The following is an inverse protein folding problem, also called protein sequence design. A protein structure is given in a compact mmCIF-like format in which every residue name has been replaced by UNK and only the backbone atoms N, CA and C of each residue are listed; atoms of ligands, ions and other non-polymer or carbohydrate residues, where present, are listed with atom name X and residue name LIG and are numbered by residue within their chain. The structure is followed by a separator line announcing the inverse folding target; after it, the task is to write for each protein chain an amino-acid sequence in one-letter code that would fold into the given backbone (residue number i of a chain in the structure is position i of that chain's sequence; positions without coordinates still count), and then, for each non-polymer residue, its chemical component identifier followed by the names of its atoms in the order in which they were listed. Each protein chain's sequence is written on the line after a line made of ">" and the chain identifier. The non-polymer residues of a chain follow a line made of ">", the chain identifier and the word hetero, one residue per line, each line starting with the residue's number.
data_IF_116593469374
#
_entry.id   IF_116593469374
#
_cell.length_a   1.000
_cell.length_b   1.000
_cell.length_c   1.000
_cell.angle_alpha   90.00
_cell.angle_beta   90.00
_cell.angle_gamma   90.00
#
_symmetry.space_group_name_H-M   'P 1'
#
loop_
_entity.id
_entity.type
_entity.pdbx_description
1 polymer ?
#
# COMPACT_ATOMS: atom_id res chain seq x y z
N UNK A 1 -5.80 -6.19 -10.70
CA UNK A 1 -6.29 -5.84 -9.25
C UNK A 1 -6.56 -4.64 -9.09
N UNK A 2 -7.52 -4.27 -8.27
CA UNK A 2 -7.67 -3.37 -7.91
C UNK A 2 -7.14 -2.82 -7.03
N UNK A 3 -6.76 -2.98 -5.90
CA UNK A 3 -5.43 -3.34 -4.99
C UNK A 3 -3.70 -2.61 -5.69
N UNK A 4 -3.53 -3.25 -6.86
CA UNK A 4 -2.62 -2.17 -7.19
C UNK A 4 -2.95 -1.31 -8.24
N UNK A 5 -3.86 -1.16 -9.13
CA UNK A 5 -4.49 0.13 -9.38
C UNK A 5 -5.06 1.22 -8.77
N UNK A 6 -5.66 1.04 -7.71
CA UNK A 6 -5.16 2.39 -6.51
C UNK A 6 -3.99 2.90 -6.14
N UNK A 7 -3.28 1.91 -5.56
CA UNK A 7 -2.41 2.68 -5.22
C UNK A 7 -1.21 2.94 -6.06
N UNK A 8 -1.18 2.66 -7.45
CA UNK A 8 -0.37 3.45 -8.42
C UNK A 8 -0.72 4.10 -8.51
N UNK A 9 -2.39 5.08 -8.53
CA UNK A 9 -2.86 5.97 -8.65
C UNK A 9 -2.20 6.90 -7.92
N UNK A 10 -2.55 6.55 -6.09
CA UNK A 10 -2.06 7.07 -5.23
C UNK A 10 -0.58 7.65 -5.21
N UNK A 11 0.43 6.86 -6.00
CA UNK A 11 2.12 6.77 -6.45
C UNK A 11 2.08 7.78 -6.80
N UNK A 12 1.39 7.34 -8.18
CA UNK A 12 1.48 8.87 -9.34
C UNK A 12 1.41 10.33 -8.53
N UNK A 13 -0.32 10.34 -7.53
CA UNK A 13 -0.40 11.57 -7.34
C UNK A 13 0.31 12.54 -6.14
N UNK A 14 0.92 11.02 -5.82
CA UNK A 14 2.21 11.72 -4.44
C UNK A 14 3.22 12.13 -5.71
N UNK A 15 3.37 11.70 -6.47
CA UNK A 15 4.88 12.04 -7.47
C UNK A 15 4.38 13.49 -7.82
N UNK A 16 3.37 13.30 -8.60
CA UNK A 16 2.88 14.46 -9.42
C UNK A 16 2.81 16.19 -8.72
N UNK A 17 1.52 15.82 -7.80
CA UNK A 17 0.96 16.65 -7.01
C UNK A 17 1.41 17.09 -5.51
N UNK A 18 2.23 16.00 -4.62
CA UNK A 18 2.32 16.09 -3.35
C UNK A 18 3.74 16.27 -3.12
N UNK A 19 4.60 15.54 -3.72
CA UNK A 19 6.16 15.58 -3.60
C UNK A 19 6.56 17.23 -4.12
N UNK A 20 6.12 17.34 -5.04
CA UNK A 20 7.17 19.12 -5.37
C UNK A 20 6.81 19.86 -3.97
N UNK A 21 5.65 20.27 -3.73
CA UNK A 21 5.28 21.06 -2.51
C UNK A 21 6.08 20.23 -1.15
N UNK A 22 6.28 19.34 -1.14
CA UNK A 22 6.60 19.25 -0.03
C UNK A 22 8.39 19.29 -0.32
N UNK A 23 8.91 19.07 -1.01
CA UNK A 23 9.71 19.21 -1.49
C UNK A 23 10.62 21.34 -1.51
N UNK A 24 9.04 21.91 -1.96
CA UNK A 24 9.58 23.33 -1.74
C UNK A 24 9.38 23.75 -0.17
N UNK A 25 9.00 22.81 1.09
CA UNK A 25 8.93 23.46 2.25
C UNK A 25 9.98 22.34 2.70
N UNK A 26 10.87 21.87 2.06
CA UNK A 26 12.31 20.89 2.41
C UNK A 26 11.75 20.10 3.56
N UNK A 27 10.96 19.43 3.46
CA UNK A 27 10.35 18.23 4.58
C UNK A 27 11.32 17.04 4.36
N UNK A 28 11.88 17.09 5.68
CA UNK A 28 13.10 16.03 5.68
C UNK A 28 12.82 14.64 5.66
N UNK A 29 11.48 13.97 5.51
CA UNK A 29 11.42 12.75 5.50
C UNK A 29 10.60 12.38 3.92
N UNK A 30 10.79 13.61 2.66
CA UNK A 30 10.33 13.06 1.45
C UNK A 30 10.97 12.23 0.78
N UNK A 31 12.28 11.73 1.24
CA UNK A 31 12.94 10.42 0.48
C UNK A 31 12.58 9.39 1.09
N UNK A 32 12.20 9.46 2.90
CA UNK A 32 10.81 7.82 2.82
C UNK A 32 9.71 7.93 2.37
N UNK A 33 9.44 9.34 2.42
CA UNK A 33 7.86 8.71 1.33
C UNK A 33 7.84 8.62 0.20
N UNK A 34 9.26 8.86 -0.18
CA UNK A 34 8.66 8.89 -1.96
C UNK A 34 9.27 7.21 -1.66
N UNK A 35 10.24 6.44 -1.62
CA UNK A 35 10.42 5.00 -1.20
C UNK A 35 8.85 4.40 -0.76
N UNK A 36 8.56 4.83 -0.30
CA UNK A 36 7.28 4.23 0.66
C UNK A 36 6.24 4.02 -0.56
N UNK A 37 5.90 5.55 -1.12
CA UNK A 37 4.88 5.08 -2.00
C UNK A 37 5.01 4.32 -3.47
N UNK A 38 6.27 4.51 -3.54
CA UNK A 38 6.24 3.92 -5.01
C UNK A 38 6.63 2.60 -4.63
N UNK A 39 7.16 1.63 -3.66
CA UNK A 39 7.42 0.46 -3.04
C UNK A 39 5.80 -0.06 -3.38
N UNK A 40 4.65 0.21 -2.93
CA UNK A 40 3.80 -0.43 -2.23
C UNK A 40 3.58 -1.09 -3.55
N UNK A 41 3.01 -0.80 -4.75
CA UNK A 41 2.79 -1.35 -5.77
C UNK A 41 3.24 -2.22 -6.14
N UNK A 42 4.76 -2.18 -6.22
CA UNK A 42 5.46 -3.25 -6.92
C UNK A 42 5.51 -4.13 -5.41
N UNK A 43 5.26 -4.15 -4.25
CA UNK A 43 5.06 -5.01 -3.22
C UNK A 43 3.73 -6.15 -3.36
N UNK A 44 2.62 -5.13 -3.78
CA UNK A 44 1.93 -5.94 -4.54
C UNK A 44 1.45 -6.55 -5.64
N UNK A 45 2.66 -6.06 -6.41
CA UNK A 45 3.02 -7.19 -7.70
C UNK A 45 4.02 -8.23 -7.35
N UNK A 46 4.44 -8.07 -6.96
CA UNK A 46 5.47 -9.45 -6.53
C UNK A 46 5.01 -10.33 -5.87
N UNK A 47 4.01 -10.25 -4.87
CA UNK A 47 3.36 -10.90 -3.38
C UNK A 47 2.28 -11.58 -4.48
N UNK A 48 1.81 -11.15 -5.34
CA UNK A 48 0.36 -11.91 -6.41
C UNK A 48 0.96 -12.67 -7.56
N UNK A 49 2.26 -12.58 -7.87
CA UNK A 49 3.17 -13.20 -8.50
C UNK A 49 3.70 -14.57 -7.52
N UNK A 50 4.01 -14.56 -6.61
CA UNK A 50 4.63 -15.91 -5.79
C UNK A 50 3.31 -16.90 -4.93
N UNK A 51 2.20 -15.92 -4.67
CA UNK A 51 0.98 -16.54 -4.27
C UNK A 51 1.31 -18.16 -4.56
N UNK A 52 1.50 -18.95 -5.61
CA UNK A 52 1.45 -20.44 -5.73
C UNK A 52 2.76 -21.00 -5.96
N UNK A 53 3.75 -19.78 -6.24
CA UNK A 53 5.00 -20.64 -5.83
C UNK A 53 5.43 -20.82 -4.31
N UNK A 54 5.35 -19.67 -3.75
CA UNK A 54 5.99 -19.09 -1.99
C UNK A 54 5.09 -18.88 -1.53
N UNK A 55 3.64 -19.37 -1.24
CA UNK A 55 2.35 -18.61 -0.42
C UNK A 55 3.12 -17.59 0.84
N UNK A 56 3.88 -18.24 1.86
CA UNK A 56 4.39 -18.16 2.68
C UNK A 56 4.70 -16.57 2.52
N UNK A 57 5.93 -16.47 1.67
CA UNK A 57 6.60 -15.46 1.09
C UNK A 57 5.53 -14.13 0.22
N UNK A 58 4.61 -14.74 -0.67
CA UNK A 58 3.53 -14.25 -0.93
C UNK A 58 2.81 -13.45 0.08
N UNK A 59 2.18 -13.84 1.33
CA UNK A 59 1.34 -13.39 1.83
C UNK A 59 2.56 -12.08 2.80
N UNK A 60 3.83 -12.57 3.09
CA UNK A 60 4.51 -11.47 4.20
C UNK A 60 5.00 -10.18 3.00
N UNK A 61 5.12 -10.60 2.03
CA UNK A 61 5.19 -9.25 0.89
C UNK A 61 3.86 -8.50 0.70
N UNK A 62 2.86 -9.14 0.49
CA UNK A 62 1.31 -8.46 0.61
C UNK A 62 0.97 -7.41 2.08
N UNK A 63 1.64 -8.56 3.43
CA UNK A 63 1.82 -7.38 4.95
C UNK A 63 2.60 -6.14 4.60
N UNK A 64 3.83 -6.26 3.79
CA UNK A 64 4.72 -5.26 3.72
C UNK A 64 4.19 -4.28 2.80
N UNK A 65 3.53 -4.21 1.72
CA UNK A 65 2.28 -3.46 1.24
C UNK A 65 1.40 -2.40 1.95
N UNK A 66 0.80 -3.48 2.63
CA UNK A 66 -0.02 -3.00 4.03
C UNK A 66 0.59 -2.24 5.14
N UNK A 67 2.12 -2.45 5.04
CA UNK A 67 2.66 -1.48 6.16
C UNK A 67 3.17 -0.65 5.55
N UNK A 68 3.40 -0.59 4.02
CA UNK A 68 3.88 0.76 3.58
C UNK A 68 2.24 1.61 3.14
N UNK A 69 1.23 1.05 3.11
CA UNK A 69 -0.30 1.96 3.69
C UNK A 69 -0.14 2.84 4.70
N UNK A 70 0.12 1.91 5.78
CA UNK A 70 0.23 2.86 7.04
C UNK A 70 1.07 3.85 7.46
N UNK A 71 2.40 3.52 6.65
CA UNK A 71 3.40 4.54 6.45
C UNK A 71 3.22 5.73 6.05
N UNK A 72 2.40 5.62 4.65
CA UNK A 72 2.21 6.85 3.90
C UNK A 72 0.91 7.58 4.75
N UNK A 73 -0.08 6.63 5.44
CA UNK A 73 -1.20 7.46 6.38
C UNK A 73 -0.58 8.74 7.40
N UNK A 74 0.63 7.93 7.88
CA UNK A 74 1.38 8.63 9.41
C UNK A 74 2.46 9.95 8.19
N UNK A 75 3.14 10.08 7.30
CA UNK A 75 3.46 10.96 6.32
C UNK A 75 2.53 11.72 5.99
N UNK A 76 1.87 11.65 5.78
CA UNK A 76 0.50 12.61 5.27
C UNK A 76 0.12 13.41 5.80
N UNK A 77 -0.50 12.78 7.27
CA UNK A 77 -1.21 13.25 8.59
C UNK A 77 0.08 14.11 9.16
N UNK A 78 1.55 13.41 9.15
CA UNK A 78 2.66 14.98 9.70
C UNK A 78 2.82 15.83 9.07
N UNK A 79 2.96 15.70 7.62
CA UNK A 79 2.98 16.59 6.82
C UNK A 79 2.07 18.02 6.92
N UNK A 80 0.65 17.03 7.05
CA UNK A 80 -0.60 18.35 7.33
C UNK A 80 -0.34 18.92 8.39
N UNK A 81 0.06 18.32 9.63
CA UNK A 81 0.08 19.07 10.97
C UNK A 81 1.14 19.67 11.08
N UNK A 82 2.24 19.59 10.34
CA UNK A 82 3.56 20.71 9.86
C UNK A 82 3.30 21.80 9.17
N UNK A 83 2.40 21.51 8.00
CA UNK A 83 2.58 22.75 7.19
C UNK A 83 1.38 23.17 6.86
N UNK A 84 0.07 22.76 7.59
CA UNK A 84 -1.11 23.29 7.10
C UNK A 84 -1.08 23.98 6.39
N UNK A 85 -1.95 24.41 5.87
CA UNK A 85 -2.28 25.35 4.88
C UNK A 85 -1.58 26.11 3.69
N UNK A 86 0.08 25.40 3.77
CA UNK A 86 1.39 25.59 3.12
C UNK A 86 1.14 24.92 1.94
N UNK A 87 0.47 23.49 2.46
CA UNK A 87 0.10 22.69 1.45
C UNK A 87 -1.22 22.04 1.50
N UNK A 88 -1.98 21.74 0.40
CA UNK A 88 -3.48 21.18 0.22
C UNK A 88 -3.12 20.21 1.21
N UNK A 89 -3.76 20.89 2.29
CA UNK A 89 -4.49 19.69 3.37
C UNK A 89 -5.38 18.29 3.36
N UNK A 90 -6.58 19.22 2.54
CA UNK A 90 -7.35 18.74 1.97
C UNK A 90 -6.97 17.09 0.91
N UNK A 91 -5.83 17.51 0.19
CA UNK A 91 -5.57 16.62 -1.00
C UNK A 91 -4.90 15.40 -0.02
N UNK A 92 -3.95 16.04 0.94
CA UNK A 92 -3.24 15.27 1.86
C UNK A 92 -4.22 14.20 2.81
N UNK A 93 -5.12 14.33 3.04
CA UNK A 93 -5.95 13.74 3.63
C UNK A 93 -7.48 13.00 3.23
N UNK A 94 -7.31 13.09 1.89
CA UNK A 94 -7.80 12.47 0.74
C UNK A 94 -6.81 11.19 0.13
N UNK A 95 -5.96 11.62 0.48
CA UNK A 95 -4.76 10.31 -0.02
C UNK A 95 -4.70 9.10 1.09
N UNK A 96 -4.39 9.74 1.90
CA UNK A 96 -4.62 9.13 3.29
C UNK A 96 -5.30 8.20 3.62
N UNK A 97 -6.81 8.54 3.06
CA UNK A 97 -7.80 7.69 3.10
C UNK A 97 -8.17 6.63 2.29
N UNK A 98 -6.77 7.15 0.82
CA UNK A 98 -7.15 5.85 0.28
C UNK A 98 -6.36 4.80 0.49
N UNK A 99 -5.23 5.51 0.84
CA UNK A 99 -4.26 4.20 1.46
C UNK A 99 -4.60 3.47 2.65
N UNK A 100 -5.62 4.10 3.21
CA UNK A 100 -6.67 3.19 5.07
C UNK A 100 -7.42 2.32 4.02
N UNK A 101 -8.27 2.80 3.08
CA UNK A 101 -9.36 1.79 2.12
C UNK A 101 -8.35 0.68 1.69
N UNK A 102 -7.52 1.06 1.00
CA UNK A 102 -6.89 -0.22 -0.19
C UNK A 102 -6.01 -0.75 0.82
N UNK A 103 -5.59 -0.50 2.20
CA UNK A 103 -4.80 -1.44 3.17
C UNK A 103 -5.83 -2.38 3.43
N UNK A 104 -6.97 -2.29 3.97
CA UNK A 104 -8.19 -2.83 4.12
C UNK A 104 -9.07 -3.58 3.35
N UNK A 105 -8.17 -3.59 2.21
CA UNK A 105 -8.75 -4.72 0.82
C UNK A 105 -7.74 -5.48 0.70
N UNK A 106 -6.34 -4.96 0.77
CA UNK A 106 -5.64 -5.94 0.77
C UNK A 106 -5.62 -7.09 1.81
N UNK A 107 -5.91 -7.12 3.21
CA UNK A 107 -6.16 -7.48 4.06
C UNK A 107 -7.47 -8.70 3.89
N UNK A 108 -8.01 -8.24 3.22
CA UNK A 108 -9.84 -9.01 2.49
C UNK A 108 -8.74 -9.97 1.08
N UNK A 109 -7.80 -9.43 0.23
CA UNK A 109 -7.28 -10.40 -0.43
C UNK A 109 -6.41 -11.43 0.05
N UNK A 110 -5.68 -11.12 1.24
CA UNK A 110 -5.00 -12.10 1.95
C UNK A 110 -5.92 -13.14 2.51
N UNK A 111 -6.48 -12.69 3.04
CA UNK A 111 -7.84 -13.78 3.32
C UNK A 111 -8.41 -14.82 2.71
N UNK A 112 -8.87 -13.85 1.41
CA UNK A 112 -8.90 -15.00 0.37
C UNK A 112 -8.18 -15.94 -0.27
N UNK A 113 -6.79 -15.26 -0.03
CA UNK A 113 -6.08 -16.66 -0.67
C UNK A 113 -5.87 -17.73 0.59
N UNK A 114 -5.91 -17.30 2.08
CA UNK A 114 -6.21 -18.53 2.90
C UNK A 114 -6.69 -19.80 2.40
N UNK A 115 -8.23 -19.10 2.14
CA UNK A 115 -9.47 -19.42 2.13
C UNK A 115 -9.12 -21.04 0.52
N UNK A 116 -8.70 -20.43 -0.09
CA UNK A 116 -8.79 -21.42 -1.05
C UNK A 116 -7.61 -22.21 -1.07
N UNK A 117 -6.33 -21.65 -0.49
CA UNK A 117 -5.38 -22.73 -0.10
C UNK A 117 -5.77 -23.71 0.74
N UNK A 118 -6.75 -23.69 1.93
CA UNK A 118 -7.26 -24.75 2.90
C UNK A 118 -8.67 -25.41 1.88
N UNK A 119 -8.76 -25.01 0.50
CA UNK A 119 -9.86 -25.92 0.36
C UNK A 119 -9.03 -26.53 -0.68
N UNK A 120 -7.89 -26.05 -1.25
CA UNK A 120 -7.22 -26.90 -2.01
C UNK A 120 -6.07 -28.07 -1.09
N UNK A 121 -5.80 -27.88 0.51
CA UNK A 121 -5.09 -28.78 1.10
C UNK A 121 -6.55 -29.83 1.57
N UNK A 122 -7.54 -29.59 1.57
CA UNK A 122 -8.71 -30.49 2.01
C UNK A 122 -9.25 -31.37 1.13
N UNK A 123 -9.40 -30.85 -0.56
CA UNK A 123 -9.43 -31.40 -1.56
C UNK A 123 -8.24 -32.81 -1.91
N UNK A 124 -7.01 -32.22 -1.71
CA UNK A 124 -5.63 -33.15 -1.83
C UNK A 124 -6.21 -34.42 -0.58
N UNK A 125 -6.52 -34.04 0.74
CA UNK A 125 -6.69 -35.17 1.85
C UNK A 125 -7.55 -36.25 1.76
N UNK A 126 -8.96 -35.66 0.97
CA UNK A 126 -10.21 -36.79 0.50
C UNK A 126 -9.56 -37.23 -0.54
N UNK A 127 -8.39 -37.08 -1.51
CA UNK A 127 -7.91 -37.73 -2.57
C UNK A 127 -6.94 -39.02 -2.27
N UNK A 128 -6.67 -38.85 -0.80
CA UNK A 128 -5.65 -39.76 -0.50
C UNK A 128 -6.35 -40.95 0.68
#
# INVERSE_FOLDING_TARGET
>A
MEVYQKTLECAVIFSTDIKPQLAKQHYDLLEGMTNCALSIPLYIAESHSMRFSDFKVAVATLEKAMLGCNKMVVYLEQAAGIYGNKIPTDMLLDISRRYMDVRGKMWRLEKSWQKFRQADQNLAKLKR
#
